data_IF_765979783428
#
_entry.id   IF_765979783428
#
_cell.length_a   1.000
_cell.length_b   1.000
_cell.length_c   1.000
_cell.angle_alpha   90.00
_cell.angle_beta   90.00
_cell.angle_gamma   90.00
#
_symmetry.space_group_name_H-M   'P 1'
#
loop_
_entity.id
_entity.type
_entity.pdbx_description
1 polymer ?
#
# COMPACT_ATOMS: atom_id res chain seq x y z
N UNK A 1 -53.49 47.07 -5.53
CA UNK A 1 -53.58 48.68 -5.66
C UNK A 1 -52.65 49.46 -4.36
N UNK A 2 -51.90 50.10 -4.71
CA UNK A 2 -51.10 50.81 -3.74
C UNK A 2 -50.20 50.26 -2.41
N UNK A 3 -48.89 50.78 -2.91
CA UNK A 3 -47.59 50.89 -1.66
C UNK A 3 -47.91 51.91 -0.90
N UNK A 4 -47.12 51.14 0.27
CA UNK A 4 -46.80 52.17 1.16
C UNK A 4 -45.63 51.54 1.98
N UNK A 5 -43.80 51.81 1.84
CA UNK A 5 -42.71 51.58 2.04
C UNK A 5 -42.48 52.33 3.79
N UNK A 6 -41.96 51.70 4.55
CA UNK A 6 -41.27 52.32 5.40
C UNK A 6 -39.44 52.03 5.71
N UNK A 7 -38.81 52.77 5.03
CA UNK A 7 -37.67 52.55 5.05
C UNK A 7 -36.83 53.18 6.89
N UNK A 8 -36.03 51.99 7.56
CA UNK A 8 -35.50 52.56 8.56
C UNK A 8 -33.86 52.11 8.72
N UNK A 9 -32.84 53.17 8.44
CA UNK A 9 -31.63 52.77 8.13
C UNK A 9 -31.06 52.73 9.53
N UNK A 10 -30.62 51.50 10.05
CA UNK A 10 -29.96 51.92 11.26
C UNK A 10 -27.78 51.47 11.14
N UNK A 11 -27.41 52.49 11.46
CA UNK A 11 -25.66 52.58 11.28
C UNK A 11 -25.27 51.36 11.56
N UNK A 12 -24.10 51.06 10.89
CA UNK A 12 -23.17 49.98 11.81
C UNK A 12 -22.39 51.10 12.54
N UNK A 13 -21.72 49.79 13.84
CA UNK A 13 -19.73 49.38 13.65
C UNK A 13 -20.34 47.99 14.46
N UNK A 14 -18.98 47.58 14.53
CA UNK A 14 -17.94 47.84 14.94
C UNK A 14 -17.58 46.12 13.90
N UNK A 15 -15.79 46.30 13.16
CA UNK A 15 -15.38 45.22 12.95
C UNK A 15 -14.66 45.38 14.53
N UNK A 16 -14.86 43.84 15.45
CA UNK A 16 -13.68 43.51 16.55
C UNK A 16 -12.94 42.00 15.62
N UNK A 17 -11.34 42.71 15.25
CA UNK A 17 -10.55 41.86 14.88
C UNK A 17 -10.08 41.31 16.23
N UNK A 18 -10.18 40.24 16.03
CA UNK A 18 -9.66 39.17 17.82
C UNK A 18 -8.60 38.89 16.72
N UNK A 19 -7.45 39.57 17.14
CA UNK A 19 -5.71 38.49 17.00
C UNK A 19 -5.40 37.29 17.87
N UNK A 20 -5.29 36.60 17.21
CA UNK A 20 -4.27 35.94 17.48
C UNK A 20 -3.68 34.94 19.02
N UNK A 21 -4.19 33.66 19.35
CA UNK A 21 -3.00 32.89 19.76
C UNK A 21 -2.97 31.49 19.17
N UNK A 22 -2.18 31.81 18.00
CA UNK A 22 -1.74 30.65 16.86
C UNK A 22 -0.89 29.52 18.01
N UNK A 23 -1.55 28.51 18.97
CA UNK A 23 -1.09 27.26 19.45
C UNK A 23 -0.81 26.33 18.41
N UNK A 24 1.02 26.80 18.24
CA UNK A 24 1.67 26.11 16.90
C UNK A 24 1.74 24.52 17.88
N UNK A 25 1.05 23.45 17.86
CA UNK A 25 1.12 22.51 18.02
C UNK A 25 2.53 21.92 18.05
N UNK A 26 3.29 21.04 18.81
CA UNK A 26 4.70 20.67 18.18
C UNK A 26 4.31 19.62 16.92
N UNK A 27 4.94 19.70 16.12
CA UNK A 27 4.98 18.51 15.09
C UNK A 27 6.07 17.70 15.58
N UNK A 28 5.85 16.76 15.69
CA UNK A 28 6.49 15.27 15.91
C UNK A 28 6.89 15.07 14.25
N UNK A 29 7.59 15.46 13.43
CA UNK A 29 8.50 15.25 12.29
C UNK A 29 9.45 14.11 13.06
N UNK A 30 9.18 13.08 13.83
CA UNK A 30 10.12 12.13 13.43
C UNK A 30 9.47 11.42 11.88
N UNK A 31 10.24 12.08 10.79
CA UNK A 31 10.38 11.14 9.63
C UNK A 31 11.63 11.42 9.12
N UNK A 32 12.60 10.06 9.55
CA UNK A 32 13.66 10.20 9.24
C UNK A 32 13.24 9.00 8.33
N UNK A 33 13.43 8.36 7.23
CA UNK A 33 13.69 7.59 6.43
C UNK A 33 13.86 6.08 6.77
N UNK A 34 12.71 5.39 6.45
CA UNK A 34 12.24 3.94 5.91
C UNK A 34 13.59 4.06 4.60
N UNK A 35 14.78 4.03 4.78
CA UNK A 35 16.04 3.40 3.89
C UNK A 35 15.55 1.96 3.95
N UNK A 36 14.48 1.30 3.46
CA UNK A 36 14.46 -0.52 3.21
C UNK A 36 15.52 -0.24 1.70
N UNK A 37 16.82 -0.09 1.74
CA UNK A 37 17.80 -0.64 1.84
C UNK A 37 17.49 -1.79 1.15
N UNK A 38 18.98 -2.63 0.08
CA UNK A 38 19.00 -3.77 -0.92
C UNK A 38 18.25 -5.10 0.32
N UNK A 39 17.16 -5.41 -0.09
CA UNK A 39 17.24 -6.67 0.56
C UNK A 39 16.04 -6.56 2.23
N UNK A 40 15.09 -6.02 1.63
CA UNK A 40 14.27 -5.84 3.13
C UNK A 40 13.51 -7.39 4.21
N UNK A 41 14.39 -8.35 3.29
CA UNK A 41 14.49 -9.82 4.28
C UNK A 41 15.50 -10.15 3.54
N UNK A 42 16.04 -10.94 4.40
CA UNK A 42 17.58 -11.84 4.24
C UNK A 42 17.77 -12.90 2.88
N UNK A 43 16.35 -12.89 2.43
CA UNK A 43 15.94 -14.01 1.52
C UNK A 43 16.65 -13.23 0.22
N UNK A 44 16.39 -11.60 0.42
CA UNK A 44 16.54 -11.20 -0.89
C UNK A 44 18.09 -11.15 -1.77
N UNK A 45 18.94 -11.54 -0.94
CA UNK A 45 20.68 -11.39 -0.81
C UNK A 45 20.37 -12.92 -1.84
N UNK A 46 19.51 -13.73 -1.84
CA UNK A 46 19.70 -15.13 -2.67
C UNK A 46 19.44 -15.14 -3.87
N UNK A 47 20.70 -15.30 -5.10
CA UNK A 47 20.00 -14.89 -6.56
C UNK A 47 18.46 -16.03 -7.48
N UNK A 48 17.76 -16.89 -6.72
CA UNK A 48 16.58 -16.88 -6.91
C UNK A 48 15.44 -16.09 -6.76
N UNK A 49 15.65 -15.26 -5.60
CA UNK A 49 14.96 -14.42 -4.91
C UNK A 49 14.84 -12.88 -5.33
N UNK A 50 13.75 -12.31 -5.93
CA UNK A 50 13.36 -10.52 -6.18
C UNK A 50 12.74 -9.65 -5.54
N UNK A 51 13.52 -9.48 -4.70
CA UNK A 51 12.81 -8.14 -3.95
C UNK A 51 12.66 -7.09 -4.37
N UNK A 52 11.61 -6.27 -4.54
CA UNK A 52 11.02 -4.76 -4.40
C UNK A 52 10.28 -3.93 -3.45
N UNK A 53 10.74 -3.13 -2.79
CA UNK A 53 9.21 -2.43 -2.09
C UNK A 53 8.12 -1.48 -3.60
N UNK A 54 6.99 -2.33 -3.37
CA UNK A 54 6.52 -1.77 -3.93
C UNK A 54 5.96 0.18 -4.26
N UNK A 55 5.73 0.78 -5.39
CA UNK A 55 5.39 2.16 -5.54
C UNK A 55 4.31 2.42 -5.02
N UNK A 56 3.81 3.17 -4.19
CA UNK A 56 2.49 3.78 -3.71
C UNK A 56 1.21 3.76 -4.61
N UNK A 57 0.20 3.26 -4.73
CA UNK A 57 -1.34 3.74 -5.78
C UNK A 57 -2.16 3.77 -4.96
N UNK A 58 -3.17 4.56 -5.26
CA UNK A 58 -4.65 4.53 -4.92
C UNK A 58 -5.01 3.31 -4.74
N UNK A 59 -5.84 2.68 -6.03
CA UNK A 59 -6.38 1.57 -5.89
C UNK A 59 -5.78 0.56 -7.20
N UNK A 60 -5.43 -0.79 -6.98
CA UNK A 60 -5.13 -1.56 -7.99
C UNK A 60 -6.20 -1.46 -8.86
N UNK A 61 -5.30 -0.84 -10.61
CA UNK A 61 -5.88 -1.25 -11.16
C UNK A 61 -5.25 -1.17 -12.42
N UNK A 62 -5.14 -1.69 -13.46
CA UNK A 62 -6.06 -3.01 -13.98
C UNK A 62 -5.13 -4.07 -13.23
N UNK A 63 -6.28 -5.03 -13.15
CA UNK A 63 -5.79 -6.46 -12.54
C UNK A 63 -6.94 -7.98 -12.90
N UNK A 64 -6.61 -8.90 -13.16
CA UNK A 64 -6.97 -9.81 -12.90
C UNK A 64 -7.91 -10.50 -11.73
N UNK A 65 -7.21 -10.62 -11.19
CA UNK A 65 -7.35 -11.34 -10.10
C UNK A 65 -6.92 -11.07 -8.90
N UNK A 66 -7.85 -10.44 -7.48
CA UNK A 66 -7.29 -10.59 -6.11
C UNK A 66 -7.97 -11.37 -5.00
N UNK A 67 -7.14 -11.81 -4.23
CA UNK A 67 -7.30 -12.10 -2.55
C UNK A 67 -7.16 -11.57 -1.71
N UNK A 68 -7.76 -11.98 -1.03
CA UNK A 68 -7.20 -11.65 0.60
C UNK A 68 -6.60 -13.04 1.73
N UNK A 69 -5.53 -13.00 2.00
CA UNK A 69 -4.67 -13.45 3.01
C UNK A 69 -5.56 -13.67 4.31
N UNK A 70 -5.58 -14.89 5.47
CA UNK A 70 -6.07 -15.00 6.68
C UNK A 70 -5.79 -14.27 7.72
N UNK A 71 -6.86 -13.61 8.52
CA UNK A 71 -6.51 -12.35 9.54
C UNK A 71 -5.17 -12.86 10.68
N UNK A 72 -4.75 -14.53 10.23
CA UNK A 72 -3.36 -15.01 11.04
C UNK A 72 -2.11 -13.99 10.39
N UNK A 73 -2.41 -13.65 9.28
CA UNK A 73 -0.86 -13.50 8.45
C UNK A 73 -1.32 -11.92 8.06
N UNK A 74 -2.26 -11.06 8.81
CA UNK A 74 -2.16 -9.39 8.57
C UNK A 74 -3.25 -9.03 7.14
N UNK A 75 -4.40 -10.14 7.08
CA UNK A 75 -5.35 -9.83 6.10
C UNK A 75 -4.42 -9.07 4.86
N UNK A 76 -3.70 -9.68 4.28
CA UNK A 76 -2.66 -8.88 3.06
C UNK A 76 -3.55 -9.16 2.05
N UNK A 77 -4.07 -8.34 0.82
CA UNK A 77 -4.72 -8.18 -0.69
C UNK A 77 -3.41 -8.22 -0.90
N UNK A 78 -3.11 -9.46 -2.25
CA UNK A 78 -2.87 -9.16 -3.38
C UNK A 78 -3.88 -9.27 -4.53
N UNK A 79 -3.38 -8.55 -5.46
CA UNK A 79 -4.20 -8.09 -6.91
C UNK A 79 -2.54 -8.65 -7.40
N UNK A 80 -3.17 -9.22 -8.57
CA UNK A 80 -2.16 -9.75 -9.98
C UNK A 80 -3.06 -8.93 -11.15
N UNK A 81 -1.87 -8.46 -12.44
CA UNK A 81 -2.48 -8.31 -13.50
C UNK A 81 -1.15 -9.49 -14.15
N UNK A 82 -2.00 -10.33 -14.95
CA UNK A 82 -0.42 -11.20 -15.52
C UNK A 82 -0.35 -10.38 -16.61
N UNK A 83 -0.70 -10.42 -17.72
CA UNK A 83 -0.34 -9.38 -18.76
C UNK A 83 0.80 -8.62 -18.70
N UNK A 84 0.44 -7.54 -17.90
CA UNK A 84 1.91 -6.81 -16.81
C UNK A 84 2.88 -7.23 -16.25
N UNK A 85 2.55 -8.50 -15.75
CA UNK A 85 3.73 -8.90 -14.46
C UNK A 85 3.41 -7.86 -13.22
N UNK A 86 2.40 -7.70 -12.85
CA UNK A 86 2.19 -6.43 -11.71
C UNK A 86 1.43 -6.85 -10.87
N UNK A 87 2.20 -6.98 -9.37
CA UNK A 87 1.72 -7.38 -8.49
C UNK A 87 0.90 -5.61 -7.48
N UNK A 88 0.09 -5.93 -6.87
CA UNK A 88 -0.68 -4.93 -6.15
C UNK A 88 -0.73 -5.84 -4.36
N UNK A 89 -0.40 -4.94 -3.75
CA UNK A 89 -0.23 -5.53 -2.09
C UNK A 89 -1.05 -4.23 -1.42
N UNK A 90 -2.09 -4.93 -0.85
CA UNK A 90 -2.45 -3.98 0.24
C UNK A 90 -2.32 -4.36 1.37
N UNK A 91 -1.70 -3.25 2.70
CA UNK A 91 -1.63 -3.71 3.99
C UNK A 91 -2.83 -3.60 4.36
N UNK A 92 -3.61 -4.96 4.84
CA UNK A 92 -4.76 -5.28 5.83
C UNK A 92 -5.01 -4.97 7.10
N UNK A 93 -3.75 -4.83 7.58
CA UNK A 93 -3.48 -4.82 9.50
C UNK A 93 -2.76 -3.37 9.74
N UNK A 94 -3.15 -2.89 10.63
CA UNK A 94 -2.20 -1.67 11.94
C UNK A 94 -2.07 -2.15 12.76
N UNK A 95 -0.72 -3.34 12.51
CA UNK A 95 0.27 -3.55 13.04
C UNK A 95 1.82 -3.25 13.58
N UNK A 96 1.81 -2.70 12.51
CA UNK A 96 3.00 -2.11 12.55
C UNK A 96 4.13 -3.08 11.31
N UNK A 97 3.24 -4.05 10.99
CA UNK A 97 4.11 -5.10 10.03
C UNK A 97 4.00 -4.82 8.49
N UNK A 98 4.79 -4.87 7.48
CA UNK A 98 4.69 -4.41 6.15
C UNK A 98 3.83 -5.52 5.32
N UNK A 99 3.05 -5.63 4.89
CA UNK A 99 2.56 -6.33 3.63
C UNK A 99 2.66 -6.80 2.78
N UNK A 100 2.91 -8.00 2.40
CA UNK A 100 3.74 -8.60 1.34
C UNK A 100 3.15 -9.09 0.20
N UNK A 101 3.45 -9.59 -1.00
CA UNK A 101 2.62 -10.83 -2.29
C UNK A 101 3.82 -11.13 -2.48
N UNK A 102 3.86 -11.95 -2.81
CA UNK A 102 4.87 -12.92 -3.32
C UNK A 102 4.08 -14.17 -4.44
N UNK A 103 5.36 -14.04 -6.16
CA UNK A 103 4.99 -14.96 -6.77
C UNK A 103 5.96 -16.06 -6.37
N UNK A 104 5.75 -17.28 -6.35
CA UNK A 104 6.37 -18.19 -6.35
C UNK A 104 6.35 -19.27 -7.54
N UNK A 105 7.22 -18.90 -8.82
CA UNK A 105 7.35 -19.79 -9.94
C UNK A 105 8.13 -21.03 -10.22
N UNK A 106 7.64 -22.06 -10.81
CA UNK A 106 8.50 -23.26 -10.86
C UNK A 106 9.71 -23.00 -12.07
N UNK A 107 10.09 -22.07 -12.76
CA UNK A 107 11.08 -21.68 -12.93
C UNK A 107 11.77 -20.37 -13.25
N UNK A 108 12.87 -19.96 -13.62
CA UNK A 108 13.25 -19.02 -13.58
C UNK A 108 13.65 -18.21 -12.17
N UNK A 109 13.50 -17.25 -11.93
CA UNK A 109 13.48 -16.50 -10.28
C UNK A 109 12.44 -17.24 -9.77
N UNK A 110 12.88 -17.53 -8.56
CA UNK A 110 11.99 -18.69 -7.99
C UNK A 110 11.22 -17.69 -6.99
N UNK A 111 11.23 -17.07 -6.58
CA UNK A 111 10.54 -16.12 -5.70
C UNK A 111 10.59 -14.66 -5.98
N UNK A 112 9.47 -14.12 -6.24
CA UNK A 112 9.36 -12.60 -6.65
C UNK A 112 8.16 -11.72 -5.53
N UNK A 113 8.75 -10.78 -4.55
CA UNK A 113 8.68 -10.34 -3.19
C UNK A 113 8.90 -8.56 -3.73
N UNK A 114 7.21 -8.77 -3.57
CA UNK A 114 6.53 -7.32 -3.29
C UNK A 114 6.24 -7.02 -1.80
N UNK A 115 6.74 -5.41 -1.32
CA UNK A 115 6.15 -5.24 0.09
C UNK A 115 5.87 -3.57 -0.27
N UNK A 116 4.53 -3.94 0.89
CA UNK A 116 4.60 -2.44 0.93
C UNK A 116 4.98 -1.87 2.23
N UNK A 117 5.50 -0.65 1.88
CA UNK A 117 6.23 0.07 2.89
C UNK A 117 5.36 0.86 3.56
N UNK A 118 4.25 1.17 2.94
CA UNK A 118 3.37 3.03 3.07
C UNK A 118 2.38 2.61 4.31
N UNK A 119 2.25 1.50 4.91
CA UNK A 119 1.63 1.30 6.29
C UNK A 119 -0.21 0.67 5.93
N UNK A 120 -0.71 0.18 6.92
CA UNK A 120 -1.82 0.01 6.76
C UNK A 120 -3.00 0.68 5.79
N UNK A 121 -3.93 -0.20 5.15
CA UNK A 121 -5.12 0.06 4.26
C UNK A 121 -4.30 0.84 2.92
N UNK A 122 -3.16 1.28 2.80
CA UNK A 122 -2.53 1.66 1.74
C UNK A 122 -2.50 0.40 0.45
N UNK A 123 -2.01 0.99 -0.83
CA UNK A 123 -1.66 0.00 -1.73
C UNK A 123 -0.29 0.46 -2.23
N UNK A 124 0.33 -1.04 -2.70
CA UNK A 124 1.73 -0.79 -3.36
C UNK A 124 1.67 -1.56 -4.49
N UNK A 125 2.50 -1.06 -5.79
CA UNK A 125 2.27 -1.53 -7.06
C UNK A 125 4.13 -2.21 -7.32
N UNK A 126 4.46 -3.72 -7.58
CA UNK A 126 5.79 -3.89 -8.19
C UNK A 126 5.38 -4.59 -9.37
N UNK A 127 6.35 -3.79 -10.58
CA UNK A 127 6.46 -4.84 -11.72
C UNK A 127 7.33 -5.58 -11.75
N UNK A 128 7.21 -7.07 -12.51
CA UNK A 128 8.52 -7.62 -12.64
C UNK A 128 8.57 -8.09 -14.05
N UNK A 129 9.43 -9.35 -14.59
CA UNK A 129 9.48 -9.63 -15.78
C UNK A 129 9.44 -11.34 -14.93
N UNK A 130 8.61 -11.88 -15.78
CA UNK A 130 8.28 -13.63 -15.49
C UNK A 130 8.44 -14.26 -16.64
N UNK A 131 8.72 -15.47 -16.67
CA UNK A 131 8.23 -16.57 -17.61
C UNK A 131 6.67 -16.87 -17.85
N UNK A 132 6.37 -16.78 -19.30
CA UNK A 132 4.77 -17.18 -19.36
C UNK A 132 4.84 -18.86 -19.13
N UNK A 133 5.54 -19.35 -19.09
CA UNK A 133 5.29 -20.86 -19.54
C UNK A 133 5.24 -21.60 -17.64
N UNK A 134 5.76 -20.97 -16.75
CA UNK A 134 5.83 -21.17 -15.37
C UNK A 134 4.92 -21.59 -14.82
N UNK A 135 4.60 -22.24 -13.78
CA UNK A 135 3.59 -22.31 -12.68
C UNK A 135 3.72 -21.25 -11.95
N UNK A 136 2.75 -20.75 -11.30
CA UNK A 136 3.44 -19.67 -10.48
C UNK A 136 2.02 -19.88 -9.18
N UNK A 137 2.28 -19.33 -7.89
CA UNK A 137 1.67 -19.58 -6.80
C UNK A 137 1.48 -17.84 -6.46
N UNK A 138 1.01 -17.67 -6.42
CA UNK A 138 0.16 -16.11 -5.17
C UNK A 138 0.26 -16.53 -4.08
N UNK A 139 0.98 -16.06 -2.91
CA UNK A 139 0.75 -15.19 -1.38
C UNK A 139 0.17 -14.12 -1.24
N UNK A 140 -0.38 -14.07 -0.32
CA UNK A 140 -0.52 -12.80 0.66
C UNK A 140 0.40 -12.98 2.15
N UNK A 141 0.80 -12.09 2.52
CA UNK A 141 1.81 -12.66 4.42
C UNK A 141 2.42 -10.90 4.14
N UNK A 142 3.05 -11.02 5.60
CA UNK A 142 3.22 -9.89 6.29
C UNK A 142 5.21 -10.53 6.97
N UNK A 143 5.52 -9.49 6.88
CA UNK A 143 7.13 -8.86 7.27
C UNK A 143 7.11 -8.91 8.64
N UNK A 144 7.47 -10.04 9.37
CA UNK A 144 7.68 -9.90 10.67
C UNK A 144 9.04 -9.68 11.46
N UNK A 145 10.37 -10.07 10.70
CA UNK A 145 11.53 -9.02 10.57
C UNK A 145 12.28 -9.65 9.37
N UNK A 146 13.44 -8.90 9.40
CA UNK A 146 14.55 -9.25 8.76
C UNK A 146 14.61 -10.58 8.07
N UNK A 147 14.63 -11.49 9.15
CA UNK A 147 14.88 -13.17 8.34
C UNK A 147 13.28 -13.56 8.21
N UNK A 148 12.35 -13.12 9.03
CA UNK A 148 11.08 -13.81 8.87
C UNK A 148 9.89 -13.46 8.28
N UNK A 149 9.15 -14.33 7.29
CA UNK A 149 7.73 -13.51 6.68
C UNK A 149 6.93 -14.96 6.86
N UNK A 150 5.48 -14.18 7.18
CA UNK A 150 4.42 -15.08 7.39
C UNK A 150 3.42 -15.26 6.15
N UNK A 151 3.16 -16.49 5.35
CA UNK A 151 2.30 -16.48 3.85
C UNK A 151 1.16 -17.23 4.36
N UNK A 152 0.14 -16.93 3.94
CA UNK A 152 -0.86 -17.92 3.06
C UNK A 152 -0.92 -17.98 1.71
N UNK A 153 -0.92 -19.25 0.83
CA UNK A 153 -1.42 -19.57 -0.30
C UNK A 153 -2.45 -19.12 -0.73
N UNK A 154 -2.56 -18.41 -1.57
CA UNK A 154 -3.97 -17.67 -2.37
C UNK A 154 -4.79 -18.19 -3.40
N UNK A 155 -3.49 -18.62 -4.58
CA UNK A 155 -4.22 -18.73 -5.62
C UNK A 155 -2.78 -19.39 -6.14
N UNK A 156 -3.27 -20.26 -7.34
CA UNK A 156 -2.02 -20.19 -8.46
C UNK A 156 -2.86 -20.09 -9.83
N UNK A 157 -1.64 -19.84 -10.98
CA UNK A 157 -1.82 -19.87 -12.33
C UNK A 157 -1.24 -20.20 -13.33
N UNK A 158 -1.16 -20.44 -14.44
CA UNK A 158 0.06 -21.12 -15.54
C UNK A 158 0.12 -20.43 -16.98
N UNK A 159 -0.96 -19.34 -16.78
CA UNK A 159 -0.46 -17.85 -18.29
C UNK A 159 -0.99 -16.83 -17.30
N UNK A 160 -0.57 -16.15 -18.57
CA UNK A 160 -1.09 -14.73 -18.46
C UNK A 160 -2.86 -14.46 -19.09
#
# INVERSE_FOLDING_TARGET
>A
MRNTARTWLRKRPALIVTTTLAAATITLTAAPSAAAEPGFLSSCSYSHVACKNGAKVSVPSPYNRCETAGSSVGSTQVCVLYDGDVVYVKDGSADGRSALGTIVATSGVEYRICRNPHGSGTWAKCTWNWGESAKKTVQGGVKQSAALASYNNLWSFTSN
#
